data_IF_015601465874
#
_entry.id   IF_015601465874
#
_cell.length_a   1.000
_cell.length_b   1.000
_cell.length_c   1.000
_cell.angle_alpha   90.00
_cell.angle_beta   90.00
_cell.angle_gamma   90.00
#
_symmetry.space_group_name_H-M   'P 1'
#
loop_
_entity.id
_entity.type
_entity.pdbx_description
1 polymer ?
#
# COMPACT_ATOMS: atom_id res chain seq x y z
N UNK A 1 0.10 -17.14 0.53
CA UNK A 1 1.04 -16.89 1.90
C UNK A 1 0.25 -15.38 2.46
N UNK A 2 0.48 -15.87 3.91
CA UNK A 2 0.06 -14.88 4.92
C UNK A 2 1.31 -14.70 5.79
N UNK A 3 1.69 -13.37 5.92
CA UNK A 3 2.51 -13.21 6.83
C UNK A 3 2.83 -11.49 7.07
N UNK A 4 3.47 -11.67 8.83
CA UNK A 4 3.48 -10.29 8.89
C UNK A 4 5.13 -10.69 9.05
N UNK A 5 5.80 -9.07 8.99
CA UNK A 5 7.17 -8.66 8.77
C UNK A 5 7.87 -8.65 10.04
N UNK A 6 9.05 -9.13 10.27
CA UNK A 6 9.65 -8.79 11.35
C UNK A 6 9.93 -7.32 11.57
N UNK A 7 10.00 -6.42 12.94
CA UNK A 7 9.60 -5.06 12.49
C UNK A 7 11.00 -4.60 13.27
N UNK A 8 12.34 -5.27 12.01
CA UNK A 8 13.84 -5.13 12.36
C UNK A 8 14.12 -4.74 14.09
N UNK A 9 15.04 -4.06 14.56
CA UNK A 9 15.48 -3.44 15.76
C UNK A 9 14.37 -3.06 16.64
N UNK A 10 13.25 -2.71 15.99
CA UNK A 10 11.80 -2.16 17.13
C UNK A 10 11.37 -3.15 18.05
N UNK A 11 11.39 -4.60 17.83
CA UNK A 11 11.13 -5.50 18.73
C UNK A 11 11.72 -6.89 18.43
N UNK A 12 12.62 -7.13 18.99
CA UNK A 12 13.55 -8.46 18.90
C UNK A 12 12.55 -9.39 19.14
N UNK A 13 12.49 -10.75 17.83
CA UNK A 13 11.69 -11.66 18.42
C UNK A 13 12.65 -13.31 18.69
N UNK A 14 13.59 -13.36 18.46
CA UNK A 14 14.60 -14.15 19.13
C UNK A 14 16.00 -13.61 19.15
N UNK A 15 16.55 -14.69 19.98
CA UNK A 15 18.38 -14.52 19.65
C UNK A 15 19.42 -15.14 18.91
N UNK A 16 18.70 -15.51 17.62
CA UNK A 16 19.24 -16.68 16.80
C UNK A 16 20.25 -15.26 15.87
N UNK A 17 21.41 -15.76 15.46
CA UNK A 17 22.31 -14.98 14.81
C UNK A 17 21.25 -14.76 13.25
N UNK A 18 20.54 -15.30 12.72
CA UNK A 18 19.79 -14.90 11.66
C UNK A 18 18.64 -14.15 12.03
N UNK A 19 18.07 -13.88 12.77
CA UNK A 19 17.07 -12.78 13.27
C UNK A 19 17.08 -11.43 12.34
N UNK A 20 16.07 -11.33 11.89
CA UNK A 20 16.39 -10.18 10.90
C UNK A 20 15.62 -9.05 12.40
N UNK A 21 15.32 -9.12 13.05
CA UNK A 21 14.79 -8.18 14.19
C UNK A 21 16.09 -7.78 14.94
N UNK A 22 17.38 -8.24 14.45
CA UNK A 22 18.64 -7.72 15.15
C UNK A 22 19.08 -6.88 14.39
N UNK A 23 18.68 -6.72 13.27
CA UNK A 23 19.19 -5.49 12.23
C UNK A 23 18.76 -4.18 12.20
N UNK A 24 20.24 -3.21 12.71
CA UNK A 24 19.65 -1.72 13.21
C UNK A 24 19.85 -0.93 12.08
N UNK A 25 20.38 -1.43 10.93
CA UNK A 25 20.45 -0.94 9.56
C UNK A 25 19.80 -0.51 8.39
N UNK A 26 18.72 -0.48 8.29
CA UNK A 26 17.36 -0.31 7.90
C UNK A 26 17.69 -0.70 6.41
N UNK A 27 19.00 -0.16 5.27
CA UNK A 27 19.24 -0.79 4.36
C UNK A 27 19.46 -2.07 4.42
N UNK A 28 19.96 -2.42 5.42
CA UNK A 28 20.62 -4.34 5.43
C UNK A 28 19.65 -4.79 5.84
N UNK A 29 18.38 -4.60 6.54
CA UNK A 29 17.10 -5.21 6.56
C UNK A 29 16.03 -5.50 5.55
N UNK A 30 16.39 -3.69 4.80
CA UNK A 30 15.35 -4.14 3.67
C UNK A 30 16.17 -4.92 2.46
N UNK A 31 17.63 -5.51 2.70
CA UNK A 31 18.05 -6.06 1.36
C UNK A 31 17.99 -7.57 2.32
N UNK A 32 17.98 -8.17 3.22
CA UNK A 32 17.58 -9.00 3.67
C UNK A 32 16.02 -9.72 3.52
N UNK A 33 15.50 -8.88 4.03
CA UNK A 33 13.64 -9.21 3.96
C UNK A 33 12.95 -9.22 2.55
N UNK A 34 14.10 -8.63 1.69
CA UNK A 34 13.66 -9.05 -0.54
C UNK A 34 14.58 -10.56 0.18
N UNK A 35 15.52 -11.21 0.10
CA UNK A 35 15.78 -12.47 -0.06
C UNK A 35 14.33 -13.58 0.05
N UNK A 36 14.06 -13.13 1.65
CA UNK A 36 12.47 -13.63 1.69
C UNK A 36 11.29 -13.74 0.90
N UNK A 37 11.16 -12.40 -0.01
CA UNK A 37 10.02 -12.61 -0.37
C UNK A 37 10.20 -12.85 -1.95
N UNK A 38 11.82 -12.79 -2.66
CA UNK A 38 12.35 -13.86 -3.27
C UNK A 38 11.66 -15.36 -3.21
N UNK A 39 12.04 -16.07 -2.12
CA UNK A 39 11.81 -17.81 -1.82
C UNK A 39 10.22 -17.57 -1.67
N UNK A 40 9.48 -16.86 -1.28
CA UNK A 40 7.88 -16.81 -1.42
C UNK A 40 7.72 -16.48 -2.70
N UNK A 41 8.27 -15.71 -3.59
CA UNK A 41 7.85 -15.95 -4.78
C UNK A 41 8.38 -16.91 -5.66
N UNK A 42 9.53 -17.82 -5.15
CA UNK A 42 9.71 -19.19 -5.97
C UNK A 42 8.93 -20.42 -5.50
N UNK A 43 8.66 -20.13 -4.40
CA UNK A 43 7.25 -21.41 -3.94
C UNK A 43 6.08 -21.06 -4.71
N UNK A 44 5.55 -19.75 -4.42
CA UNK A 44 4.06 -19.56 -4.63
C UNK A 44 3.85 -20.12 -6.13
N UNK A 45 2.62 -20.86 -5.96
CA UNK A 45 1.79 -21.04 -7.15
C UNK A 45 1.86 -19.90 -8.28
N UNK A 46 1.38 -19.88 -9.38
CA UNK A 46 1.36 -18.85 -10.38
C UNK A 46 -0.13 -18.70 -9.75
N UNK A 47 -0.96 -17.62 -9.97
CA UNK A 47 -2.46 -17.07 -9.86
C UNK A 47 -2.75 -17.33 -8.18
N UNK A 48 -1.82 -16.97 -7.60
CA UNK A 48 -2.32 -16.83 -6.26
C UNK A 48 -1.45 -15.67 -5.72
N UNK A 49 -1.98 -15.64 -4.33
CA UNK A 49 -1.74 -14.59 -3.54
C UNK A 49 -0.47 -14.42 -2.38
N UNK A 50 0.10 -13.27 -2.04
CA UNK A 50 1.24 -13.27 -1.02
C UNK A 50 0.65 -11.98 0.06
N UNK A 51 -0.07 -11.95 0.84
CA UNK A 51 -0.56 -11.02 2.14
C UNK A 51 0.45 -10.67 3.29
N UNK A 52 0.97 -9.93 2.98
CA UNK A 52 2.09 -8.77 3.93
C UNK A 52 1.34 -7.64 4.77
N UNK A 53 1.14 -8.05 6.33
CA UNK A 53 1.09 -6.99 7.27
C UNK A 53 2.53 -6.35 7.38
N UNK A 54 2.37 -5.00 7.41
CA UNK A 54 3.59 -4.04 7.42
C UNK A 54 3.06 -3.01 8.27
N UNK A 55 3.61 -2.28 9.65
CA UNK A 55 3.85 -0.83 10.42
C UNK A 55 5.30 -0.40 9.52
N UNK A 56 4.72 1.16 9.43
CA UNK A 56 5.85 2.18 9.32
C UNK A 56 6.41 2.55 10.68
N UNK A 57 7.36 3.06 10.12
CA UNK A 57 8.61 3.14 11.59
C UNK A 57 8.48 4.36 11.96
N UNK A 58 8.14 5.26 12.79
CA UNK A 58 8.78 6.67 13.20
C UNK A 58 10.10 6.72 14.04
N UNK A 59 10.97 7.32 13.86
CA UNK A 59 12.46 7.42 14.38
C UNK A 59 11.96 8.95 15.21
N UNK A 60 11.87 8.97 16.27
CA UNK A 60 11.09 9.74 16.74
C UNK A 60 11.81 11.35 16.96
N UNK A 61 13.07 11.09 17.65
CA UNK A 61 14.44 12.07 17.42
C UNK A 61 14.84 13.02 16.27
N UNK A 62 14.74 12.11 15.10
CA UNK A 62 15.19 12.57 13.86
C UNK A 62 14.00 13.05 12.64
N UNK A 63 13.12 12.73 13.44
CA UNK A 63 11.63 13.27 12.69
C UNK A 63 11.05 12.65 11.90
N UNK A 64 11.69 11.26 10.95
CA UNK A 64 12.29 10.82 9.87
C UNK A 64 10.64 9.73 10.27
N UNK A 65 9.81 9.34 9.20
CA UNK A 65 9.49 7.76 8.82
C UNK A 65 10.21 7.01 7.81
N UNK A 66 10.44 5.83 8.48
CA UNK A 66 10.78 4.67 7.54
C UNK A 66 9.64 3.73 6.94
N UNK A 67 9.09 4.16 5.86
CA UNK A 67 8.12 3.71 4.98
C UNK A 67 7.98 2.64 4.57
N UNK A 68 8.22 1.49 5.40
CA UNK A 68 8.41 0.06 5.31
C UNK A 68 7.27 -0.48 4.32
N UNK A 69 6.31 -0.15 4.50
CA UNK A 69 5.09 -0.47 3.46
C UNK A 69 5.62 -0.61 1.90
N UNK A 70 5.79 1.41 1.79
CA UNK A 70 6.19 1.59 0.06
C UNK A 70 7.54 0.92 -0.18
N UNK A 71 8.41 0.40 0.44
CA UNK A 71 9.52 0.12 0.29
C UNK A 71 9.67 -1.62 -0.15
N UNK A 72 8.53 -2.33 0.91
CA UNK A 72 8.03 -3.46 0.58
C UNK A 72 7.11 -3.57 -0.72
N UNK A 73 6.43 -2.55 -1.34
CA UNK A 73 5.60 -2.54 -2.40
C UNK A 73 6.34 -2.36 -3.33
N UNK A 74 7.80 -1.69 -3.31
CA UNK A 74 8.81 -1.27 -4.55
C UNK A 74 9.56 -3.03 -4.92
N UNK A 75 9.82 -3.22 -3.76
CA UNK A 75 10.46 -5.24 -3.53
C UNK A 75 9.67 -6.23 -4.21
N UNK A 76 8.60 -5.63 -4.14
CA UNK A 76 7.77 -6.99 -4.73
C UNK A 76 7.18 -7.20 -5.82
N UNK A 77 7.15 -5.61 -6.10
CA UNK A 77 7.31 -5.68 -7.71
C UNK A 77 7.79 -5.70 -8.73
N UNK A 78 9.72 -5.21 -7.85
CA UNK A 78 10.82 -5.60 -8.44
C UNK A 78 10.98 -7.21 -8.43
N UNK A 79 10.50 -7.94 -8.21
CA UNK A 79 10.45 -9.59 -8.01
C UNK A 79 9.37 -10.21 -8.96
N UNK A 80 8.84 -9.39 -8.95
CA UNK A 80 7.47 -9.57 -9.70
C UNK A 80 6.02 -9.98 -9.85
N UNK A 81 6.04 -9.73 -8.69
CA UNK A 81 4.32 -9.81 -8.22
C UNK A 81 3.81 -8.22 -8.54
N UNK A 82 2.54 -8.60 -8.78
CA UNK A 82 1.38 -7.35 -8.96
C UNK A 82 1.11 -6.88 -7.70
N UNK A 83 0.99 -5.42 -7.49
CA UNK A 83 -0.07 -5.10 -6.15
C UNK A 83 -1.13 -5.21 -6.17
N UNK A 84 -2.30 -5.59 -5.73
CA UNK A 84 -3.63 -6.44 -6.39
C UNK A 84 -4.25 -5.04 -5.35
N UNK A 85 -3.88 -5.28 -4.32
CA UNK A 85 -5.09 -4.23 -3.43
C UNK A 85 -3.87 -3.63 -1.80
N UNK A 86 -4.87 -3.12 -1.34
CA UNK A 86 -4.02 -2.31 0.14
C UNK A 86 -5.73 -2.23 0.74
N UNK A 87 -4.95 -3.01 2.22
CA UNK A 87 -6.17 -2.84 3.08
C UNK A 87 -5.26 -1.78 4.14
N UNK A 88 -5.86 -1.08 4.81
CA UNK A 88 -5.58 -0.02 5.99
C UNK A 88 -6.28 -0.37 7.13
N UNK A 89 -5.54 -0.95 8.24
CA UNK A 89 -6.40 -1.22 9.51
C UNK A 89 -5.38 -0.35 10.00
N UNK A 90 -6.85 0.03 11.13
CA UNK A 90 -6.19 1.06 12.42
C UNK A 90 -6.03 0.03 13.19
N UNK A 91 -5.30 -0.32 14.07
CA UNK A 91 -4.92 -0.66 14.59
C UNK A 91 -4.52 0.51 16.07
N UNK A 92 -4.99 -0.28 17.19
CA UNK A 92 -4.85 0.29 18.54
C UNK A 92 -3.67 0.28 19.12
N UNK A 93 -2.77 0.74 18.86
CA UNK A 93 -1.17 1.01 19.13
C UNK A 93 -1.31 2.07 20.37
N UNK A 94 -1.32 1.94 21.36
CA UNK A 94 -1.72 2.59 23.06
C UNK A 94 -1.25 4.16 22.45
N UNK A 95 -2.33 4.89 22.22
CA UNK A 95 -2.04 6.97 22.70
C UNK A 95 -3.05 6.97 21.78
N UNK A 96 -3.52 8.75 22.15
CA UNK A 96 -4.69 9.17 20.93
C UNK A 96 -4.18 9.60 19.82
N UNK A 97 -5.01 9.87 19.03
CA UNK A 97 -5.20 10.98 17.95
C UNK A 97 -4.66 12.09 18.31
N UNK A 98 -3.20 12.82 17.96
CA UNK A 98 -3.07 13.72 18.10
C UNK A 98 -3.70 14.99 17.03
N UNK A 99 -4.72 15.88 17.30
CA UNK A 99 -4.79 16.76 15.91
C UNK A 99 -3.72 17.41 15.54
N UNK A 100 -4.05 17.56 14.11
CA UNK A 100 -2.88 18.71 13.49
C UNK A 100 -3.49 19.62 13.76
N UNK A 101 -2.18 20.73 13.53
CA UNK A 101 -2.00 21.75 14.45
C UNK A 101 -1.54 22.46 15.58
N UNK A 102 -1.17 21.21 16.48
CA UNK A 102 -0.53 21.35 17.93
C UNK A 102 0.90 20.50 17.72
N UNK A 103 2.00 21.71 18.20
CA UNK A 103 3.07 20.66 18.30
C UNK A 103 3.10 19.48 18.63
N UNK A 104 3.34 18.12 18.79
CA UNK A 104 5.26 18.10 17.68
C UNK A 104 4.19 17.98 16.68
N UNK A 105 2.53 18.26 15.88
CA UNK A 105 2.63 17.75 14.55
C UNK A 105 2.27 16.50 14.15
N UNK A 106 2.24 15.52 14.75
CA UNK A 106 2.45 13.97 15.01
C UNK A 106 0.99 13.00 15.10
N UNK A 107 0.75 13.08 14.27
CA UNK A 107 -0.39 11.80 14.07
C UNK A 107 0.65 10.47 14.20
N UNK A 108 0.18 9.75 15.05
CA UNK A 108 0.49 8.58 16.03
C UNK A 108 0.51 7.67 14.64
N UNK A 109 1.18 6.42 14.40
CA UNK A 109 1.30 5.29 13.57
C UNK A 109 0.13 4.44 14.38
N UNK A 110 -0.83 4.39 13.93
CA UNK A 110 -2.26 3.92 14.43
C UNK A 110 -2.77 2.97 13.02
N UNK A 111 -2.11 2.52 12.45
CA UNK A 111 -2.19 1.36 11.04
C UNK A 111 -1.26 0.81 10.75
N UNK A 112 -1.25 -0.42 10.53
CA UNK A 112 -1.39 -1.54 9.90
C UNK A 112 -1.58 -1.24 7.83
N UNK A 113 -0.64 -1.84 7.28
CA UNK A 113 -1.06 -1.28 6.31
C UNK A 113 -0.77 -3.56 5.88
N UNK A 114 -2.14 -3.92 5.15
CA UNK A 114 -2.24 -5.28 4.69
C UNK A 114 -2.18 -5.10 2.88
N UNK A 115 -0.87 -5.46 2.69
CA UNK A 115 -0.67 -5.16 1.20
C UNK A 115 -0.71 -6.82 0.54
N UNK A 116 -2.09 -6.85 -0.56
CA UNK A 116 -2.19 -7.76 -0.87
C UNK A 116 -1.10 -7.68 -2.56
N UNK A 117 -0.54 -8.83 -2.62
CA UNK A 117 -0.06 -8.81 -3.97
C UNK A 117 -0.03 -10.60 -4.54
N UNK A 118 -0.65 -10.53 -6.00
CA UNK A 118 -0.75 -11.41 -7.05
C UNK A 118 0.37 -11.96 -7.42
N UNK A 119 0.86 -13.27 -7.41
CA UNK A 119 1.71 -13.92 -8.78
C UNK A 119 0.75 -13.77 -9.60
N UNK A 120 1.56 -13.32 -11.32
CA UNK A 120 0.77 -13.35 -12.08
C UNK A 120 0.72 -15.11 -12.75
N UNK A 121 -0.21 -15.50 -13.47
CA UNK A 121 -0.61 -16.60 -14.16
C UNK A 121 -0.30 -16.68 -15.87
N UNK A 122 -0.88 -15.27 -16.32
CA UNK A 122 -0.24 -15.10 -17.85
C UNK A 122 -0.74 -13.50 -18.15
N UNK A 123 -1.56 -13.13 -18.93
CA UNK A 123 -1.92 -11.92 -19.18
C UNK A 123 -2.67 -11.02 -18.28
N UNK A 124 -2.94 -11.48 -17.29
CA UNK A 124 -4.01 -10.66 -16.30
C UNK A 124 -4.20 -9.00 -16.29
N UNK A 125 -2.49 -9.15 -16.38
CA UNK A 125 -1.94 -7.82 -16.19
C UNK A 125 -2.41 -6.87 -16.99
N UNK A 126 -2.34 -7.22 -18.20
CA UNK A 126 -2.22 -6.14 -19.19
C UNK A 126 -3.80 -6.01 -20.17
N UNK A 127 -4.91 -7.15 -19.46
CA UNK A 127 -6.43 -6.37 -19.44
C UNK A 127 -6.47 -5.22 -19.02
N UNK A 128 -7.28 -4.24 -20.42
CA UNK A 128 -7.84 -3.44 -20.30
C UNK A 128 -8.95 -3.29 -19.00
N UNK A 129 -9.50 -2.70 -18.32
CA UNK A 129 -10.68 -2.37 -17.79
C UNK A 129 -11.69 -2.37 -18.50
N UNK A 130 -13.25 -2.69 -18.01
CA UNK A 130 -14.29 -2.60 -19.06
C UNK A 130 -14.57 -0.99 -18.91
N UNK A 131 -15.31 -0.74 -20.09
CA UNK A 131 -15.58 0.38 -20.22
C UNK A 131 -16.81 0.70 -19.10
N UNK A 132 -16.38 2.18 -18.64
CA UNK A 132 -17.12 2.44 -17.16
C UNK A 132 -18.62 2.71 -17.66
N UNK A 133 -19.44 1.69 -17.09
CA UNK A 133 -20.83 1.92 -17.32
C UNK A 133 -21.19 2.64 -15.96
N UNK A 134 -22.08 3.87 -16.27
CA UNK A 134 -22.67 4.67 -15.58
C UNK A 134 -24.48 4.31 -15.35
N UNK A 135 -24.71 4.84 -14.05
CA UNK A 135 -26.26 4.76 -13.93
C UNK A 135 -26.80 5.47 -14.86
N UNK A 136 -27.92 4.64 -15.57
CA UNK A 136 -29.07 5.07 -16.21
C UNK A 136 -29.21 7.22 -16.10
N UNK A 137 -29.53 7.12 -14.73
CA UNK A 137 -30.20 8.66 -14.10
C UNK A 137 -29.10 9.41 -14.50
N UNK A 138 -27.64 8.65 -14.00
CA UNK A 138 -26.24 10.27 -14.31
C UNK A 138 -26.16 10.33 -15.86
N UNK A 139 -26.34 9.23 -16.56
CA UNK A 139 -26.11 9.48 -18.66
C UNK A 139 -27.29 10.47 -18.37
N UNK A 140 -28.71 10.65 -18.25
CA UNK A 140 -29.51 11.30 -18.18
C UNK A 140 -29.22 13.01 -18.02
N UNK A 141 -28.79 12.83 -16.47
CA UNK A 141 -28.33 14.63 -15.95
C UNK A 141 -26.92 14.80 -16.69
N UNK A 142 -26.53 13.67 -17.25
CA UNK A 142 -24.72 14.06 -17.83
C UNK A 142 -25.37 14.91 -19.17
N UNK A 143 -26.52 14.36 -19.79
CA UNK A 143 -27.18 14.83 -21.44
C UNK A 143 -27.92 16.35 -21.11
N UNK A 144 -28.74 15.90 -20.26
CA UNK A 144 -29.22 17.47 -20.10
C UNK A 144 -28.33 18.59 -19.94
N UNK A 145 -27.41 18.31 -18.87
CA UNK A 145 -26.69 19.19 -18.30
C UNK A 145 -25.24 20.20 -19.93
N UNK A 146 -25.08 18.85 -20.54
CA UNK A 146 -24.00 19.55 -22.06
C UNK A 146 -25.63 19.85 -22.76
N UNK A 147 -26.70 19.82 -22.97
CA UNK A 147 -27.72 20.53 -23.75
C UNK A 147 -27.99 21.69 -23.42
N UNK A 148 -28.10 22.06 -21.72
CA UNK A 148 -28.24 23.29 -21.09
C UNK A 148 -26.84 24.13 -21.17
N UNK A 149 -25.73 23.43 -21.68
CA UNK A 149 -24.73 24.16 -21.72
C UNK A 149 -24.31 24.91 -23.11
N UNK A 150 -24.63 24.16 -24.08
CA UNK A 150 -24.54 23.83 -25.60
C UNK A 150 -25.78 25.34 -26.02
N UNK A 151 -27.16 25.46 -25.41
CA UNK A 151 -27.96 26.22 -25.59
C UNK A 151 -27.85 27.39 -24.83
N UNK A 152 -26.75 27.34 -23.99
CA UNK A 152 -26.29 28.76 -23.42
C UNK A 152 -24.70 29.04 -24.36
N UNK A 153 -24.43 29.00 -24.62
CA UNK A 153 -23.08 29.23 -26.01
C UNK A 153 -23.79 29.65 -26.90
N UNK A 154 -25.05 29.16 -27.41
CA UNK A 154 -25.47 29.11 -28.57
C UNK A 154 -26.09 30.91 -28.96
N UNK A 155 -26.17 30.96 -27.32
CA UNK A 155 -27.13 32.29 -26.98
C UNK A 155 -26.39 33.69 -26.86
N UNK A 156 -25.28 33.25 -26.36
CA UNK A 156 -24.10 34.51 -25.94
C UNK A 156 -23.12 35.18 -27.25
N UNK A 157 -23.67 34.40 -28.71
CA UNK A 157 -22.87 34.80 -30.18
C UNK A 157 -23.85 35.81 -30.82
N UNK A 158 -24.48 36.39 -30.12
CA UNK A 158 -25.78 37.39 -30.57
C UNK A 158 -25.25 38.90 -29.81
#
# INVERSE_FOLDING_TARGET
>A
VITDIPYASMIQYSQEKNDLSTLEDYNAFIKEIKKAFEEIWRVLKKGKYCIVFVADYRIGASRKILPVHSDVIQIMRDIGFTLFDIYIWRYYRSGSFRPFGKFPYQAMNVHIYILCFYKPAGDENEKPNRPIRYRKRLIEKIQRNSTEADLFNQKGEI
#
